data_IF_959364964461
#
_entry.id   IF_959364964461
#
_cell.length_a   1.000
_cell.length_b   1.000
_cell.length_c   1.000
_cell.angle_alpha   90.00
_cell.angle_beta   90.00
_cell.angle_gamma   90.00
#
_symmetry.space_group_name_H-M   'P 1'
#
loop_
_entity.id
_entity.type
_entity.pdbx_description
1 polymer ?
#
# COMPACT_ATOMS: atom_id res chain seq x y z
N UNK A 1 19.73 7.53 -54.40
CA UNK A 1 19.14 6.50 -53.84
C UNK A 1 19.92 6.56 -52.32
N UNK A 2 19.14 7.24 -51.81
CA UNK A 2 19.82 7.81 -50.07
C UNK A 2 18.28 7.95 -49.00
N UNK A 3 17.22 7.66 -49.70
CA UNK A 3 15.84 7.98 -49.36
C UNK A 3 15.25 7.00 -48.27
N UNK A 4 15.51 5.84 -48.71
CA UNK A 4 14.92 4.69 -48.25
C UNK A 4 15.59 3.53 -47.21
N UNK A 5 16.64 4.12 -46.71
CA UNK A 5 17.36 3.49 -45.72
C UNK A 5 16.76 3.75 -43.94
N UNK A 6 15.92 5.38 -44.06
CA UNK A 6 15.38 5.92 -42.63
C UNK A 6 14.60 4.95 -42.12
N UNK A 7 13.56 4.68 -42.60
CA UNK A 7 12.64 4.32 -42.28
C UNK A 7 12.10 3.13 -41.27
N UNK A 8 13.37 2.23 -41.40
CA UNK A 8 13.66 0.65 -40.71
C UNK A 8 13.60 0.97 -39.38
N UNK A 9 14.97 2.28 -39.22
CA UNK A 9 15.73 2.16 -38.08
C UNK A 9 15.13 3.00 -37.71
N UNK A 10 13.94 4.05 -37.55
CA UNK A 10 13.17 4.84 -36.74
C UNK A 10 12.68 4.51 -36.42
N UNK A 11 12.17 3.20 -37.16
CA UNK A 11 10.64 2.10 -36.42
C UNK A 11 11.29 1.27 -35.28
N UNK A 12 12.50 1.16 -35.40
CA UNK A 12 12.93 -0.20 -34.35
C UNK A 12 13.55 0.30 -32.97
N UNK A 13 14.28 1.63 -33.50
CA UNK A 13 14.55 2.59 -32.36
C UNK A 13 12.85 2.97 -31.26
N UNK A 14 11.93 3.20 -32.32
CA UNK A 14 10.77 3.71 -31.53
C UNK A 14 10.67 2.46 -30.73
N UNK A 15 9.68 1.78 -31.60
CA UNK A 15 9.62 0.67 -30.61
C UNK A 15 10.53 -0.30 -29.13
N UNK A 16 12.00 0.03 -29.32
CA UNK A 16 12.46 -0.14 -28.33
C UNK A 16 12.16 0.89 -27.43
N UNK A 17 12.01 1.80 -27.68
CA UNK A 17 11.26 3.15 -26.74
C UNK A 17 10.41 2.96 -25.85
N UNK A 18 9.39 1.92 -26.95
CA UNK A 18 7.98 1.83 -26.37
C UNK A 18 7.87 0.27 -25.35
N UNK A 19 9.10 -0.29 -25.89
CA UNK A 19 9.15 -1.66 -25.34
C UNK A 19 10.25 -1.63 -23.72
N UNK A 20 10.94 -0.73 -23.36
CA UNK A 20 11.88 -0.43 -22.30
C UNK A 20 11.16 -0.21 -20.93
N UNK A 21 10.46 -1.23 -20.33
CA UNK A 21 9.41 -1.00 -19.52
C UNK A 21 10.53 -0.11 -18.44
N UNK A 22 10.00 1.28 -17.53
CA UNK A 22 10.98 1.72 -16.70
C UNK A 22 11.46 0.48 -15.59
N UNK A 23 12.54 0.75 -15.61
CA UNK A 23 13.56 -0.37 -15.19
C UNK A 23 13.56 0.42 -13.34
N UNK A 24 12.30 0.28 -12.76
CA UNK A 24 12.13 0.89 -11.24
C UNK A 24 13.13 -0.65 -11.16
N UNK A 25 14.03 -0.93 -10.27
CA UNK A 25 14.23 -2.24 -9.89
C UNK A 25 13.59 -2.74 -8.38
N UNK A 26 12.79 -3.43 -8.76
CA UNK A 26 11.92 -3.75 -7.95
C UNK A 26 12.33 -4.91 -6.78
N UNK A 27 13.13 -5.20 -7.24
CA UNK A 27 13.97 -5.86 -5.61
C UNK A 27 14.49 -4.42 -4.74
N UNK A 28 14.56 -3.64 -5.00
CA UNK A 28 14.41 -2.60 -3.20
C UNK A 28 13.40 -1.95 -2.83
N UNK A 29 12.04 -2.14 -3.45
CA UNK A 29 11.17 -1.82 -2.28
C UNK A 29 10.76 -2.67 -1.65
N UNK A 30 10.95 -2.54 -0.10
CA UNK A 30 10.52 -3.39 1.02
C UNK A 30 8.83 -3.26 0.82
N UNK A 31 8.65 -4.33 0.14
CA UNK A 31 6.74 -4.98 -0.04
C UNK A 31 6.38 -5.95 0.56
N UNK A 32 6.98 -6.37 1.42
CA UNK A 32 6.85 -8.20 2.19
C UNK A 32 7.16 -8.20 3.45
N UNK A 33 7.65 -7.31 3.41
CA UNK A 33 8.01 -7.43 5.21
C UNK A 33 6.61 -7.22 5.75
N UNK A 34 7.05 -8.21 6.71
CA UNK A 34 5.42 -8.74 7.69
C UNK A 34 5.61 -7.42 9.16
N UNK A 35 4.43 -6.63 8.71
CA UNK A 35 4.35 -5.73 9.85
C UNK A 35 3.87 -6.31 11.25
N UNK A 36 2.70 -6.71 11.02
CA UNK A 36 1.60 -7.71 11.45
C UNK A 36 0.70 -8.48 11.38
N UNK A 37 0.36 -9.26 11.98
CA UNK A 37 -0.72 -10.36 11.67
C UNK A 37 -1.64 -10.63 13.26
N UNK A 38 -2.83 -10.07 12.94
CA UNK A 38 -4.26 -10.91 13.74
C UNK A 38 -4.51 -11.27 13.14
N UNK A 39 -5.27 -12.27 14.08
CA UNK A 39 -6.66 -13.37 13.42
C UNK A 39 -7.48 -13.59 14.55
N UNK A 40 -8.57 -14.04 14.40
CA UNK A 40 -9.57 -14.16 15.76
C UNK A 40 -10.03 -15.61 15.27
N UNK A 41 -10.09 -16.57 16.26
CA UNK A 41 -10.57 -17.75 15.85
C UNK A 41 -11.32 -17.82 16.89
N UNK A 42 -12.69 -18.39 16.57
CA UNK A 42 -14.40 -18.91 17.02
C UNK A 42 -13.50 -20.11 17.92
N UNK A 43 -14.08 -20.03 19.53
CA UNK A 43 -13.69 -21.03 20.06
C UNK A 43 -14.17 -22.63 19.66
N UNK A 44 -13.16 -23.01 19.68
CA UNK A 44 -13.66 -24.56 19.47
C UNK A 44 -14.75 -25.35 19.82
N UNK A 45 -15.28 -24.42 21.06
CA UNK A 45 -16.51 -24.64 22.23
C UNK A 45 -18.04 -25.02 21.16
N UNK A 46 -18.00 -23.80 19.93
CA UNK A 46 -19.35 -23.74 18.85
C UNK A 46 -19.42 -25.20 19.11
N UNK A 47 -18.72 -26.20 18.47
CA UNK A 47 -19.07 -27.74 18.41
C UNK A 47 -18.77 -28.77 19.61
N UNK A 48 -19.34 -27.88 20.51
CA UNK A 48 -19.69 -28.70 21.81
C UNK A 48 -20.90 -28.36 22.22
N UNK A 49 -21.66 -27.54 21.85
CA UNK A 49 -23.56 -27.81 22.39
C UNK A 49 -24.08 -27.91 21.41
N UNK A 50 -24.26 -29.56 21.37
CA UNK A 50 -25.74 -30.42 21.21
C UNK A 50 -25.15 -31.84 21.72
N UNK A 51 -25.32 -31.66 22.76
CA UNK A 51 -25.73 -33.16 23.68
C UNK A 51 -26.83 -33.45 23.79
N UNK A 52 -27.15 -35.07 23.33
CA UNK A 52 -28.54 -35.51 23.02
C UNK A 52 -28.75 -35.50 21.44
N UNK A 53 -28.19 -36.22 20.18
CA UNK A 53 -28.77 -37.36 19.42
C UNK A 53 -27.71 -38.35 18.88
N UNK A 54 -27.95 -39.98 18.83
CA UNK A 54 -27.35 -40.48 18.28
C UNK A 54 -27.01 -40.34 16.90
N UNK A 55 -25.26 -40.14 16.35
CA UNK A 55 -25.08 -40.08 15.54
C UNK A 55 -25.03 -38.32 14.94
N UNK A 56 -23.63 -37.86 15.93
CA UNK A 56 -23.33 -36.52 14.79
C UNK A 56 -22.46 -36.79 13.83
N UNK A 57 -22.95 -36.36 12.85
CA UNK A 57 -22.26 -36.42 11.06
C UNK A 57 -22.33 -34.71 10.47
N UNK A 58 -22.06 -33.87 11.35
CA UNK A 58 -21.77 -32.67 10.77
C UNK A 58 -20.39 -31.81 11.28
N UNK A 59 -19.24 -32.51 10.97
CA UNK A 59 -17.81 -31.95 11.16
C UNK A 59 -16.96 -32.23 9.99
N UNK A 60 -17.41 -32.32 8.77
CA UNK A 60 -16.57 -31.64 7.87
C UNK A 60 -16.74 -31.05 6.74
N UNK A 61 -18.22 -30.87 6.13
CA UNK A 61 -18.94 -30.29 5.19
C UNK A 61 -18.76 -28.93 5.07
N UNK A 62 -19.11 -28.39 6.46
CA UNK A 62 -19.03 -26.64 6.73
C UNK A 62 -17.85 -25.97 7.14
N UNK A 63 -16.92 -27.10 7.71
CA UNK A 63 -15.46 -26.52 7.70
C UNK A 63 -15.03 -26.51 5.78
N UNK A 64 -15.16 -27.76 5.17
CA UNK A 64 -14.87 -27.43 3.46
C UNK A 64 -15.39 -26.25 3.21
N UNK A 65 -16.63 -26.48 3.32
CA UNK A 65 -17.44 -24.72 2.52
C UNK A 65 -16.56 -23.76 3.12
N UNK A 66 -16.42 -23.20 4.33
CA UNK A 66 -15.45 -22.28 4.57
C UNK A 66 -14.69 -21.80 3.91
N UNK A 67 -13.90 -23.08 4.00
CA UNK A 67 -12.47 -23.44 3.45
C UNK A 67 -12.24 -22.92 2.02
N UNK A 68 -13.59 -23.41 1.18
CA UNK A 68 -13.83 -22.61 -0.24
C UNK A 68 -14.22 -21.69 -0.27
N UNK A 69 -15.01 -21.33 0.32
CA UNK A 69 -15.22 -19.28 0.41
C UNK A 69 -14.13 -18.39 0.77
N UNK A 70 -13.20 -19.04 1.82
CA UNK A 70 -11.65 -18.30 2.10
C UNK A 70 -11.06 -18.52 0.52
N UNK A 71 -10.57 -19.90 0.19
CA UNK A 71 -10.16 -19.82 -1.32
C UNK A 71 -10.17 -18.65 -2.29
N UNK A 72 -11.83 -18.59 -2.77
CA UNK A 72 -12.22 -18.26 -3.27
C UNK A 72 -12.22 -16.62 -3.40
N UNK A 73 -12.38 -16.08 -2.22
CA UNK A 73 -12.40 -14.76 -1.60
C UNK A 73 -11.04 -13.97 -1.77
N UNK A 74 -10.03 -15.01 -1.29
CA UNK A 74 -8.58 -14.62 -1.55
C UNK A 74 -7.96 -14.56 -2.92
N UNK A 75 -8.60 -16.14 -3.54
CA UNK A 75 -8.30 -15.27 -5.22
C UNK A 75 -8.42 -14.58 -6.40
N UNK A 76 -9.89 -14.23 -5.80
CA UNK A 76 -10.72 -12.93 -6.34
C UNK A 76 -9.44 -11.63 -5.77
N UNK A 77 -8.99 -11.43 -4.60
CA UNK A 77 -8.08 -10.79 -3.88
C UNK A 77 -6.99 -10.42 -4.98
N UNK A 78 -6.05 -11.19 -5.24
CA UNK A 78 -5.11 -11.64 -6.13
C UNK A 78 -5.44 -11.47 -7.21
N UNK A 79 -6.59 -11.59 -7.71
CA UNK A 79 -7.03 -11.54 -9.57
C UNK A 79 -6.80 -10.08 -9.70
N UNK A 80 -7.80 -9.18 -8.62
CA UNK A 80 -8.15 -8.12 -8.69
C UNK A 80 -6.91 -6.65 -8.34
N UNK A 81 -5.96 -7.52 -7.73
CA UNK A 81 -4.95 -6.64 -7.47
C UNK A 81 -3.93 -6.23 -8.40
N UNK A 82 -3.93 -7.05 -9.71
CA UNK A 82 -3.12 -6.51 -11.12
C UNK A 82 -3.89 -5.54 -11.49
N UNK A 83 -5.06 -4.60 -11.31
CA UNK A 83 -6.20 -3.72 -11.78
C UNK A 83 -6.50 -2.64 -10.85
N UNK A 84 -6.07 -3.38 -9.51
CA UNK A 84 -6.71 -1.98 -8.56
C UNK A 84 -5.80 -1.96 -7.35
N UNK A 85 -6.03 -0.86 -6.58
CA UNK A 85 -4.82 -0.59 -5.75
C UNK A 85 -5.91 -0.87 -4.19
N UNK A 86 -6.91 -1.15 -4.39
CA UNK A 86 -7.91 -1.01 -3.48
C UNK A 86 -9.21 -2.42 -3.84
N UNK A 87 -9.77 -3.43 -3.28
CA UNK A 87 -10.96 -3.69 -4.07
C UNK A 87 -11.70 -4.66 -2.78
N UNK A 88 -12.44 -4.52 -2.42
CA UNK A 88 -13.81 -5.20 -1.43
C UNK A 88 -14.54 -5.70 -2.00
N UNK A 89 -14.94 -7.47 -1.60
CA UNK A 89 -15.71 -8.03 -2.03
C UNK A 89 -16.28 -8.65 -1.49
N UNK A 90 -17.21 -9.71 -1.79
CA UNK A 90 -17.87 -10.84 -1.15
C UNK A 90 -17.27 -11.90 -1.67
N UNK A 91 -16.98 -13.08 -0.93
CA UNK A 91 -17.21 -14.87 -1.87
C UNK A 91 -17.67 -16.14 -0.99
N UNK A 92 -18.55 -16.67 -1.63
CA UNK A 92 -18.96 -17.59 -1.10
C UNK A 92 -20.32 -17.70 -0.99
N UNK A 93 -21.36 -18.73 -0.11
CA UNK A 93 -22.35 -18.94 -0.51
C UNK A 93 -23.59 -17.84 0.37
N UNK A 94 -24.37 -18.73 0.27
CA UNK A 94 -25.82 -17.71 1.99
C UNK A 94 -25.17 -18.22 2.95
N UNK A 95 -24.88 -19.24 3.08
CA UNK A 95 -24.43 -19.66 4.77
C UNK A 95 -23.12 -19.61 5.20
N UNK A 96 -22.69 -19.57 3.86
CA UNK A 96 -21.00 -19.51 4.26
C UNK A 96 -20.10 -18.35 2.83
N UNK A 97 -20.15 -17.41 3.50
CA UNK A 97 -19.11 -15.81 2.88
C UNK A 97 -18.54 -15.72 3.71
N UNK A 98 -17.41 -15.38 2.98
CA UNK A 98 -16.31 -14.05 3.19
C UNK A 98 -16.42 -12.80 2.60
N UNK A 99 -16.52 -12.00 3.60
CA UNK A 99 -16.38 -10.82 3.16
C UNK A 99 -14.89 -9.81 3.82
N UNK A 100 -14.45 -8.54 3.17
CA UNK A 100 -12.95 -8.31 3.52
C UNK A 100 -12.77 -6.95 2.37
N UNK A 101 -11.50 -7.10 1.97
CA UNK A 101 -11.07 -6.01 0.83
C UNK A 101 -9.31 -6.25 0.96
N UNK A 102 -8.80 -5.95 0.40
CA UNK A 102 -7.22 -5.54 0.09
C UNK A 102 -7.05 -4.17 -0.01
N UNK A 103 -6.08 -3.47 0.54
CA UNK A 103 -5.08 -2.14 -0.30
C UNK A 103 -3.64 -2.16 -0.30
N UNK A 104 -3.30 -1.93 -1.02
CA UNK A 104 -2.05 -1.98 -1.40
C UNK A 104 -1.36 -0.53 -1.37
N UNK A 105 -0.07 -0.08 -0.72
CA UNK A 105 0.74 1.11 -1.11
C UNK A 105 0.22 1.87 -2.63
N UNK A 106 0.36 3.22 -2.34
CA UNK A 106 -0.49 3.76 -3.98
C UNK A 106 0.57 4.03 -4.25
N UNK A 107 1.91 4.66 -3.85
CA UNK A 107 3.04 4.92 -4.83
C UNK A 107 3.68 3.56 -5.27
N UNK A 108 3.16 1.95 -4.95
CA UNK A 108 3.76 1.41 -5.07
C UNK A 108 3.36 0.32 -6.88
N UNK A 109 4.13 0.13 -7.51
CA UNK A 109 3.64 -0.09 -9.11
C UNK A 109 2.15 -1.16 -8.62
N UNK A 110 1.61 -1.62 -10.29
CA UNK A 110 0.76 -2.63 -10.23
C UNK A 110 1.21 -3.88 -9.80
N UNK A 111 2.83 -4.31 -10.48
CA UNK A 111 3.13 -5.50 -10.18
C UNK A 111 3.65 -5.60 -8.87
N UNK A 112 3.55 -4.96 -8.37
CA UNK A 112 4.55 -5.11 -6.81
C UNK A 112 3.14 -5.49 -5.60
N UNK A 113 1.89 -4.44 -5.69
CA UNK A 113 0.85 -4.47 -5.60
C UNK A 113 -0.05 -6.26 -5.65
N UNK A 114 0.46 -6.73 -6.62
CA UNK A 114 0.00 -7.80 -7.15
C UNK A 114 0.80 -8.96 -6.44
N UNK A 115 1.97 -9.09 -6.45
CA UNK A 115 2.84 -9.75 -5.77
C UNK A 115 3.06 -9.81 -4.43
N UNK A 116 2.89 -8.74 -3.45
CA UNK A 116 2.59 -8.45 -2.46
C UNK A 116 1.15 -9.01 -1.77
N UNK A 117 -0.27 -8.61 -3.17
CA UNK A 117 -0.92 -9.53 -2.23
C UNK A 117 -1.17 -10.95 -2.63
N UNK A 118 -0.20 -11.58 -3.43
CA UNK A 118 -0.08 -12.91 -3.43
C UNK A 118 0.71 -13.27 -2.63
N UNK A 119 1.39 -12.40 -1.56
CA UNK A 119 2.33 -12.78 -0.17
C UNK A 119 1.10 -13.11 0.75
N UNK A 120 0.26 -11.69 0.80
CA UNK A 120 -0.91 -11.73 1.80
C UNK A 120 -1.51 -13.05 2.21
N UNK A 121 -2.20 -13.70 0.78
CA UNK A 121 -2.67 -14.92 0.79
C UNK A 121 -2.00 -16.16 1.20
N UNK A 122 -0.27 -16.14 1.34
CA UNK A 122 0.48 -17.20 1.29
C UNK A 122 0.53 -17.05 3.04
N UNK A 123 0.90 -15.93 3.68
CA UNK A 123 1.14 -15.74 5.17
C UNK A 123 -0.26 -15.94 6.10
N UNK A 124 -1.71 -15.30 5.27
CA UNK A 124 -2.60 -15.81 6.01
C UNK A 124 -3.08 -16.99 6.52
N UNK A 125 -2.76 -17.59 4.88
CA UNK A 125 -3.04 -19.29 5.09
C UNK A 125 -2.17 -20.27 6.32
N UNK A 126 -0.80 -19.59 6.00
CA UNK A 126 0.21 -20.12 7.41
C UNK A 126 -0.61 -19.59 8.58
N UNK A 127 -0.70 -18.25 8.86
CA UNK A 127 -0.87 -17.63 10.35
C UNK A 127 -2.13 -17.50 10.62
N UNK A 128 -2.94 -17.86 9.68
CA UNK A 128 -4.35 -17.69 10.41
C UNK A 128 -5.44 -19.00 10.15
N UNK A 129 -4.52 -19.31 9.56
CA UNK A 129 -5.55 -20.94 9.58
C UNK A 129 -7.02 -21.44 9.35
N UNK A 130 -8.00 -22.02 10.72
CA UNK A 130 -9.49 -22.02 10.51
C UNK A 130 -9.80 -20.32 11.21
N UNK A 131 -8.51 -19.19 10.95
CA UNK A 131 -9.85 -18.09 11.98
C UNK A 131 -11.24 -17.48 11.03
N UNK A 132 -11.94 -16.76 12.08
CA UNK A 132 -13.23 -15.99 11.61
C UNK A 132 -13.10 -15.31 10.55
N UNK A 133 -11.76 -14.68 11.20
CA UNK A 133 -11.60 -13.38 10.41
C UNK A 133 -9.87 -13.31 10.78
N UNK A 134 -9.61 -12.12 10.06
CA UNK A 134 -8.02 -12.24 9.77
C UNK A 134 -7.91 -10.78 9.77
N UNK A 135 -6.55 -9.48 9.84
CA UNK A 135 -6.11 -9.06 9.84
C UNK A 135 -4.79 -8.91 9.56
N UNK A 136 -3.94 -8.92 8.02
CA UNK A 136 -2.85 -9.03 7.60
C UNK A 136 -1.90 -7.86 7.33
N UNK A 137 -1.10 -7.35 7.74
CA UNK A 137 -0.57 -6.40 7.04
C UNK A 137 0.98 -6.21 6.65
N UNK A 138 1.62 -5.81 5.75
CA UNK A 138 2.55 -6.25 4.63
C UNK A 138 2.86 -4.50 4.87
N UNK A 139 4.21 -4.55 4.43
CA UNK A 139 4.83 -2.84 3.88
C UNK A 139 3.92 -2.55 2.93
N UNK A 140 3.83 -3.20 2.25
CA UNK A 140 2.97 -2.53 0.65
C UNK A 140 2.23 -2.78 0.38
N UNK A 141 1.27 -3.61 0.86
CA UNK A 141 -0.17 -4.00 1.08
C UNK A 141 -0.69 -4.62 2.49
N UNK A 142 -1.85 -4.81 2.59
CA UNK A 142 -2.69 -5.32 3.97
C UNK A 142 -4.28 -5.79 3.40
N UNK A 143 -4.71 -7.03 4.08
CA UNK A 143 -5.94 -7.22 3.56
C UNK A 143 -6.61 -7.58 5.11
N UNK A 144 -8.07 -7.33 5.03
CA UNK A 144 -8.59 -7.63 5.86
C UNK A 144 -9.96 -8.50 5.62
N UNK A 145 -10.11 -10.00 6.51
CA UNK A 145 -11.51 -10.59 5.79
C UNK A 145 -12.27 -11.26 7.04
N UNK A 146 -13.54 -11.43 6.86
CA UNK A 146 -14.50 -12.05 8.23
C UNK A 146 -14.93 -12.92 7.75
N UNK A 147 -15.60 -14.15 8.21
CA UNK A 147 -16.94 -15.14 7.56
C UNK A 147 -17.71 -14.24 8.16
N UNK A 148 -19.04 -13.98 7.11
CA UNK A 148 -20.50 -13.58 7.07
C UNK A 148 -21.31 -14.54 8.21
N UNK A 149 -21.42 -14.27 9.04
CA UNK A 149 -22.08 -15.65 10.05
C UNK A 149 -23.81 -15.45 9.84
N UNK A 150 -24.45 -16.65 9.21
CA UNK A 150 -26.25 -16.71 8.94
C UNK A 150 -26.49 -16.84 10.42
N UNK A 151 -27.16 -15.83 11.07
CA UNK A 151 -28.35 -16.23 12.28
C UNK A 151 -28.69 -17.20 11.79
N UNK A 152 -29.14 -18.39 13.17
CA UNK A 152 -30.14 -19.29 12.63
C UNK A 152 -31.51 -18.53 13.19
N UNK A 153 -32.80 -18.86 12.87
CA UNK A 153 -34.07 -17.98 12.63
C UNK A 153 -34.58 -17.67 14.17
N UNK A 154 -33.98 -18.32 15.32
CA UNK A 154 -34.23 -18.73 16.87
C UNK A 154 -33.55 -17.55 18.00
N UNK A 155 -32.62 -17.00 17.19
CA UNK A 155 -31.96 -15.71 18.25
C UNK A 155 -32.81 -14.42 17.60
N UNK A 156 -33.00 -13.74 18.48
CA UNK A 156 -33.81 -12.42 18.39
C UNK A 156 -32.73 -11.75 16.64
N UNK A 157 -33.37 -11.58 15.93
CA UNK A 157 -33.06 -10.39 14.79
C UNK A 157 -32.49 -8.73 15.84
N UNK A 158 -31.49 -8.77 16.18
CA UNK A 158 -30.62 -7.66 16.86
C UNK A 158 -30.21 -7.50 14.91
N UNK A 159 -30.32 -6.15 14.33
CA UNK A 159 -29.76 -5.45 13.44
C UNK A 159 -28.32 -5.26 13.85
N UNK A 160 -27.40 -5.84 12.50
CA UNK A 160 -26.02 -5.68 12.64
C UNK A 160 -25.29 -6.49 11.85
N UNK A 161 -24.77 -5.73 10.54
CA UNK A 161 -23.23 -6.00 10.36
C UNK A 161 -22.30 -6.11 11.63
N UNK A 162 -21.94 -7.09 12.16
CA UNK A 162 -21.30 -7.16 13.51
C UNK A 162 -20.17 -7.67 12.88
N UNK A 163 -19.03 -6.49 12.38
CA UNK A 163 -17.86 -6.44 11.85
C UNK A 163 -16.74 -6.77 13.17
N UNK A 164 -16.68 -7.86 13.71
CA UNK A 164 -15.80 -7.71 15.19
C UNK A 164 -14.04 -7.18 15.06
N UNK A 165 -13.59 -7.42 13.38
CA UNK A 165 -12.62 -6.89 13.43
C UNK A 165 -12.47 -5.28 13.02
N UNK A 166 -13.96 -4.72 12.63
CA UNK A 166 -14.08 -3.30 12.61
C UNK A 166 -14.62 -2.70 13.50
N UNK A 167 -14.75 -3.51 14.82
CA UNK A 167 -15.06 -3.61 15.95
C UNK A 167 -13.99 -2.42 17.11
N UNK A 168 -12.87 -2.71 16.52
CA UNK A 168 -12.21 -1.17 16.58
C UNK A 168 -12.97 -0.07 17.22
N UNK A 169 -13.07 1.06 17.91
CA UNK A 169 -13.10 1.95 18.03
C UNK A 169 -13.19 3.00 16.89
N UNK A 170 -14.07 3.43 16.43
CA UNK A 170 -13.32 4.25 15.07
C UNK A 170 -12.55 5.12 15.11
N UNK A 171 -11.43 4.77 14.57
CA UNK A 171 -10.10 5.28 14.65
C UNK A 171 -8.99 4.42 15.69
N UNK A 172 -9.65 3.86 16.36
CA UNK A 172 -8.80 2.56 17.53
C UNK A 172 -7.31 2.35 16.66
N UNK A 173 -6.06 2.19 17.64
CA UNK A 173 -5.16 2.14 17.87
C UNK A 173 -5.23 0.51 17.67
N UNK A 174 -4.84 0.36 16.45
CA UNK A 174 -3.86 -1.32 15.89
C UNK A 174 -2.77 -1.96 16.26
N UNK A 175 -1.69 -0.93 15.88
CA UNK A 175 -0.50 -1.33 16.08
C UNK A 175 0.35 -0.18 15.97
N UNK A 176 2.07 -0.61 16.75
CA UNK A 176 2.74 0.94 16.17
C UNK A 176 3.83 0.70 16.02
N UNK A 177 5.18 0.96 15.64
CA UNK A 177 6.38 0.76 15.46
C UNK A 177 6.88 2.02 15.72
N UNK A 178 8.34 2.27 16.92
CA UNK A 178 8.25 3.34 17.36
C UNK A 178 10.26 2.99 17.26
N UNK A 179 10.95 3.39 16.07
CA UNK A 179 12.33 3.72 16.64
C UNK A 179 13.59 4.51 16.54
N UNK A 180 14.41 4.32 16.83
CA UNK A 180 15.55 5.26 17.27
C UNK A 180 15.03 6.10 18.35
N UNK A 181 14.58 5.79 19.51
CA UNK A 181 14.11 7.06 20.60
C UNK A 181 15.44 7.81 21.05
N UNK A 182 15.78 8.83 19.72
CA UNK A 182 17.08 9.39 20.84
C UNK A 182 16.79 11.40 20.18
N UNK A 183 15.00 11.17 20.11
CA UNK A 183 14.58 12.62 19.21
C UNK A 183 14.64 13.94 20.08
N UNK A 184 14.61 13.66 21.46
CA UNK A 184 14.66 14.59 22.73
C UNK A 184 15.71 15.76 23.06
N UNK A 185 16.72 14.99 22.09
CA UNK A 185 18.30 15.85 22.06
C UNK A 185 17.99 16.91 20.54
N UNK A 186 16.87 16.53 19.85
CA UNK A 186 16.85 17.48 18.41
C UNK A 186 15.93 18.61 18.91
N UNK A 187 16.17 19.73 18.75
CA UNK A 187 15.42 20.50 19.03
C UNK A 187 14.82 20.98 17.74
N UNK A 188 13.57 21.52 17.94
CA UNK A 188 12.26 21.51 17.01
C UNK A 188 11.75 20.29 16.12
N UNK A 189 11.94 19.05 17.03
CA UNK A 189 11.63 17.86 16.34
C UNK A 189 9.93 17.97 16.13
N UNK A 190 9.46 18.09 17.56
CA UNK A 190 8.04 17.92 17.98
C UNK A 190 7.49 18.35 17.21
N UNK A 191 7.54 20.15 16.80
CA UNK A 191 7.26 21.25 15.88
C UNK A 191 7.50 21.12 14.61
N UNK A 192 8.66 20.21 14.35
CA UNK A 192 8.51 19.46 12.59
C UNK A 192 7.53 18.14 12.36
N UNK A 193 7.15 17.28 13.22
CA UNK A 193 6.81 16.22 13.33
C UNK A 193 4.79 16.68 12.92
N UNK A 194 4.76 17.36 14.06
CA UNK A 194 3.25 18.44 14.25
C UNK A 194 3.23 19.18 12.43
N UNK A 195 3.74 19.50 12.19
CA UNK A 195 3.36 20.69 10.78
C UNK A 195 3.85 19.46 9.76
N UNK A 196 4.89 18.32 9.71
CA UNK A 196 4.40 17.37 8.54
C UNK A 196 3.25 16.65 8.85
N UNK A 197 2.71 16.21 9.63
CA UNK A 197 1.11 15.80 10.30
C UNK A 197 -0.48 16.61 9.72
N UNK A 198 -0.19 17.78 9.71
CA UNK A 198 -0.85 18.48 9.66
C UNK A 198 -0.81 18.68 8.37
N UNK A 199 0.45 18.66 7.39
CA UNK A 199 0.40 18.65 5.60
C UNK A 199 -0.30 17.46 5.34
N UNK A 200 -0.05 16.72 5.96
CA UNK A 200 -0.43 15.01 5.21
C UNK A 200 -1.59 15.06 5.46
N UNK A 201 -2.79 15.66 6.83
CA UNK A 201 -3.96 15.46 7.22
C UNK A 201 -4.79 16.12 5.87
N UNK A 202 -4.28 17.46 5.27
CA UNK A 202 -5.02 18.11 4.11
C UNK A 202 -4.35 16.78 2.81
N UNK A 203 -3.44 16.72 2.77
CA UNK A 203 -2.88 15.93 1.07
C UNK A 203 -3.50 14.61 1.55
N UNK A 204 -3.93 13.96 1.97
CA UNK A 204 -4.56 12.76 1.78
C UNK A 204 -6.22 13.11 1.45
N UNK A 205 -6.71 14.41 1.88
CA UNK A 205 -8.19 14.91 1.40
C UNK A 205 -7.99 14.91 0.06
N UNK A 206 -6.86 15.78 -0.71
CA UNK A 206 -6.57 16.32 -1.66
C UNK A 206 -5.97 15.47 -2.69
N UNK A 207 -4.98 14.59 -2.28
CA UNK A 207 -4.48 12.59 -2.72
C UNK A 207 -5.04 11.71 -2.58
N UNK A 208 -6.72 12.06 -2.38
CA UNK A 208 -7.55 10.55 -2.19
C UNK A 208 -7.26 9.23 -1.67
N UNK A 209 -6.86 9.86 -0.61
CA UNK A 209 -6.65 8.92 0.73
C UNK A 209 -4.90 8.57 0.43
N UNK A 210 -4.12 9.16 -0.08
CA UNK A 210 -2.60 9.12 0.13
C UNK A 210 -2.23 10.57 -0.04
N UNK A 211 -0.68 10.52 0.93
CA UNK A 211 0.10 11.61 0.64
C UNK A 211 1.42 10.92 1.15
N UNK A 212 2.97 11.52 0.52
CA UNK A 212 4.31 11.23 0.91
C UNK A 212 4.59 12.33 0.56
N UNK A 213 5.41 12.96 1.26
CA UNK A 213 6.33 14.02 1.14
C UNK A 213 7.46 14.13 2.54
N UNK A 214 8.24 15.12 2.22
CA UNK A 214 9.08 15.39 3.74
C UNK A 214 8.74 16.97 3.72
N UNK A 215 8.49 17.23 5.09
CA UNK A 215 8.60 18.77 5.87
C UNK A 215 10.07 18.87 6.91
N UNK A 216 11.04 19.17 5.87
CA UNK A 216 12.15 19.71 6.42
C UNK A 216 12.65 18.05 6.16
N UNK A 217 13.59 18.07 7.56
CA UNK A 217 14.01 16.90 7.84
C UNK A 217 13.39 15.35 8.39
N UNK A 218 12.03 15.83 8.31
CA UNK A 218 10.79 14.85 8.36
C UNK A 218 10.07 14.03 7.35
N UNK A 219 10.45 13.23 6.89
CA UNK A 219 9.84 12.18 6.36
C UNK A 219 8.61 11.74 6.55
N UNK A 220 7.10 12.10 5.87
CA UNK A 220 5.91 11.47 6.20
C UNK A 220 5.07 10.71 4.82
N UNK A 221 4.80 9.59 5.36
CA UNK A 221 3.72 9.26 4.59
C UNK A 221 2.48 8.69 5.03
N UNK A 222 1.57 8.94 4.63
CA UNK A 222 -0.32 8.82 5.24
C UNK A 222 -0.73 8.11 4.40
N UNK A 223 -1.72 7.04 4.90
CA UNK A 223 -2.50 6.40 3.77
C UNK A 223 -3.93 5.91 4.27
N UNK A 224 -4.87 6.28 3.74
CA UNK A 224 -6.43 5.35 4.50
C UNK A 224 -6.63 4.54 3.32
N UNK A 225 -7.51 4.13 3.86
CA UNK A 225 -8.25 2.64 2.91
C UNK A 225 -9.21 3.17 2.31
N UNK A 226 -9.34 2.63 1.45
CA UNK A 226 -10.21 3.16 -0.15
C UNK A 226 -11.68 2.36 -0.03
N UNK A 227 -11.74 2.65 1.61
CA UNK A 227 -13.23 2.72 1.89
C UNK A 227 -13.84 3.93 3.14
N UNK A 228 -12.73 4.52 3.38
CA UNK A 228 -12.88 5.86 4.15
C UNK A 228 -12.81 7.01 3.31
N UNK A 229 -14.00 7.88 3.81
CA UNK A 229 -14.37 8.54 2.98
C UNK A 229 -13.24 10.37 3.07
N UNK A 230 -13.22 10.73 1.98
CA UNK A 230 -12.32 12.20 2.25
C UNK A 230 -12.21 12.78 3.33
N UNK A 231 -12.77 13.43 4.00
CA UNK A 231 -13.41 13.58 5.16
C UNK A 231 -12.80 13.19 6.38
N UNK A 232 -13.56 11.79 6.60
CA UNK A 232 -12.71 11.37 7.47
C UNK A 232 -11.31 10.28 7.25
N UNK A 233 -11.08 10.58 6.33
CA UNK A 233 -9.53 10.16 6.19
C UNK A 233 -8.47 10.90 6.50
N UNK A 234 -9.12 12.55 6.13
CA UNK A 234 -8.13 13.41 6.99
C UNK A 234 -8.28 13.46 9.13
N UNK A 235 -9.31 13.10 9.25
CA UNK A 235 -9.89 12.85 10.88
C UNK A 235 -8.94 11.59 11.31
N UNK A 236 -8.71 11.04 10.33
CA UNK A 236 -8.14 9.09 10.47
C UNK A 236 -6.40 9.82 10.97
N UNK A 237 -5.95 10.76 9.65
CA UNK A 237 -4.53 11.04 10.02
C UNK A 237 -4.82 12.00 11.30
N UNK A 238 -5.53 12.53 11.20
CA UNK A 238 -4.87 13.43 12.60
C UNK A 238 -5.21 12.69 13.96
N UNK A 239 -6.03 11.61 14.38
CA UNK A 239 -5.84 10.66 15.29
C UNK A 239 -4.71 9.88 15.38
N UNK A 240 -4.21 9.72 14.35
CA UNK A 240 -2.85 8.64 13.79
C UNK A 240 -1.95 9.80 14.30
N UNK A 241 -1.85 10.94 14.06
CA UNK A 241 -0.38 11.58 14.43
C UNK A 241 -0.51 11.84 15.63
N UNK A 242 -1.85 12.37 16.66
CA UNK A 242 -1.85 12.39 18.14
C UNK A 242 -1.27 10.94 18.22
N UNK A 243 -2.08 9.84 18.41
CA UNK A 243 -1.01 8.84 18.49
C UNK A 243 0.06 8.61 18.69
N UNK A 244 1.20 9.17 17.33
CA UNK A 244 2.12 9.04 17.29
C UNK A 244 3.00 10.27 18.28
N UNK A 245 2.51 11.25 18.41
CA UNK A 245 2.87 11.97 19.37
C UNK A 245 2.85 11.53 21.07
N UNK A 246 1.68 10.59 21.33
CA UNK A 246 1.60 10.02 22.76
C UNK A 246 2.57 8.87 22.75
N UNK A 247 2.75 8.11 21.85
CA UNK A 247 2.98 6.89 21.57
C UNK A 247 4.47 6.43 21.28
N UNK A 248 5.10 7.02 20.72
CA UNK A 248 6.12 7.66 19.85
C UNK A 248 6.85 8.68 20.02
N UNK A 249 6.67 9.47 21.10
CA UNK A 249 7.10 10.89 21.58
C UNK A 249 8.43 11.61 21.07
N UNK A 250 9.65 10.35 20.89
CA UNK A 250 10.88 10.70 20.99
C UNK A 250 11.82 9.99 20.25
N UNK A 251 10.55 9.25 18.88
CA UNK A 251 11.60 8.20 18.68
C UNK A 251 11.19 8.54 16.98
N UNK A 252 12.77 8.69 15.99
CA UNK A 252 13.20 9.32 15.01
C UNK A 252 12.11 8.61 13.79
N UNK A 253 11.95 7.67 13.98
CA UNK A 253 10.96 6.79 13.28
C UNK A 253 10.00 6.35 13.75
N UNK A 254 8.78 6.56 13.08
CA UNK A 254 7.41 5.71 13.69
C UNK A 254 6.64 5.50 12.55
N UNK A 255 5.77 4.81 12.93
CA UNK A 255 4.81 3.96 12.36
C UNK A 255 3.43 4.09 13.27
N UNK A 256 2.31 4.63 13.12
CA UNK A 256 1.31 4.34 13.72
C UNK A 256 -0.10 3.45 12.66
N UNK A 257 -0.67 2.84 13.32
CA UNK A 257 -1.72 1.81 12.15
C UNK A 257 -2.79 2.21 12.99
N UNK A 258 -3.94 2.78 12.53
CA UNK A 258 -5.65 2.57 12.93
C UNK A 258 -6.66 2.09 12.54
N UNK A 259 -7.99 2.16 12.73
CA UNK A 259 -8.46 1.25 11.74
C UNK A 259 -8.46 2.87 10.67
N UNK A 260 -8.45 2.11 9.75
CA UNK A 260 -9.08 3.26 8.45
C UNK A 260 -8.01 3.95 7.71
N UNK A 261 -6.69 3.83 8.56
CA UNK A 261 -5.51 4.64 8.04
C UNK A 261 -4.31 4.06 8.55
N UNK A 262 -3.24 4.66 8.40
CA UNK A 262 -2.22 4.36 9.04
C UNK A 262 -0.98 6.26 8.95
N UNK A 263 -0.06 6.18 9.19
CA UNK A 263 1.08 6.85 9.22
C UNK A 263 2.24 6.62 9.66
N UNK A 264 3.28 6.95 8.40
CA UNK A 264 4.56 6.61 9.07
C UNK A 264 5.44 7.96 8.77
N UNK A 265 6.50 8.10 9.60
CA UNK A 265 7.67 8.97 9.85
C UNK A 265 8.72 8.93 9.84
N UNK A 266 9.95 9.67 9.53
CA UNK A 266 11.19 9.45 9.54
C UNK A 266 11.97 10.46 9.53
N UNK A 267 12.68 10.64 10.50
CA UNK A 267 13.51 11.95 10.51
C UNK A 267 14.98 11.66 10.09
N UNK A 268 15.68 12.48 9.41
CA UNK A 268 16.99 12.39 8.95
C UNK A 268 17.57 13.56 9.35
N UNK A 269 18.19 13.46 10.52
CA UNK A 269 19.28 14.63 10.92
C UNK A 269 20.10 15.21 9.89
N UNK A 270 20.90 14.16 9.55
CA UNK A 270 22.29 13.93 8.35
C UNK A 270 21.68 14.51 7.13
N UNK A 271 20.24 15.14 6.50
CA UNK A 271 19.87 14.82 5.03
C UNK A 271 20.24 16.62 5.40
N UNK A 272 21.14 16.99 4.47
CA UNK A 272 21.44 19.03 4.22
C UNK A 272 20.72 19.15 3.54
N UNK A 273 19.91 19.98 4.66
CA UNK A 273 18.80 20.64 3.56
C UNK A 273 18.78 21.44 2.48
N UNK A 274 18.62 20.98 1.37
CA UNK A 274 18.36 21.57 0.13
C UNK A 274 17.99 22.70 0.28
N UNK A 275 18.64 23.90 -0.60
CA UNK A 275 18.11 25.43 -0.59
C UNK A 275 16.76 25.46 -1.55
N UNK A 276 15.68 24.38 -1.00
CA UNK A 276 14.69 25.06 -1.91
C UNK A 276 13.56 24.96 -0.62
N UNK A 277 13.82 25.57 0.14
CA UNK A 277 12.53 26.84 0.82
C UNK A 277 12.04 28.07 0.12
N UNK A 278 11.09 27.58 -0.94
CA UNK A 278 10.35 29.13 -0.99
C UNK A 278 9.24 29.49 0.20
N UNK A 279 10.21 30.61 0.94
CA UNK A 279 9.16 31.17 1.60
C UNK A 279 7.85 31.89 0.56
N UNK A 280 6.66 31.82 1.34
CA UNK A 280 5.60 32.20 0.15
C UNK A 280 5.35 33.52 -0.33
N UNK A 281 5.15 33.58 -1.94
CA UNK A 281 5.17 35.07 -2.47
C UNK A 281 5.06 34.42 -3.55
N UNK A 282 3.77 34.18 -4.42
CA UNK A 282 3.46 34.54 -5.89
C UNK A 282 3.59 33.87 -6.77
N UNK A 283 3.00 33.18 -7.20
CA UNK A 283 3.03 33.40 -8.82
C UNK A 283 3.49 31.64 -9.55
N UNK A 284 3.00 30.71 -9.64
CA UNK A 284 3.24 29.53 -10.81
C UNK A 284 3.77 30.06 -11.56
N UNK A 285 5.00 29.30 -11.11
CA UNK A 285 5.69 28.86 -12.53
C UNK A 285 5.55 27.13 -12.51
N UNK A 286 5.09 26.27 -13.28
CA UNK A 286 5.39 25.00 -13.47
C UNK A 286 7.07 24.85 -14.02
N UNK A 287 7.34 23.55 -13.65
CA UNK A 287 8.61 22.79 -14.17
C UNK A 287 9.88 23.18 -13.56
N UNK A 288 10.61 21.97 -13.52
CA UNK A 288 11.74 21.53 -13.98
C UNK A 288 11.93 20.05 -13.03
N UNK A 289 12.10 18.89 -13.93
CA UNK A 289 12.56 17.64 -13.65
C UNK A 289 12.81 17.05 -14.79
N UNK A 290 13.16 16.88 -16.23
CA UNK A 290 13.31 16.20 -16.78
C UNK A 290 14.43 16.82 -18.00
N UNK A 291 15.23 17.66 -17.37
CA UNK A 291 16.50 18.30 -17.97
C UNK A 291 17.66 17.08 -18.05
N UNK A 292 18.07 16.05 -17.15
CA UNK A 292 19.15 15.27 -17.02
C UNK A 292 19.09 14.01 -17.96
N UNK A 293 17.53 13.58 -18.28
CA UNK A 293 17.96 12.31 -19.03
C UNK A 293 17.81 12.91 -20.85
N UNK A 294 17.06 13.60 -20.95
CA UNK A 294 17.00 14.54 -22.30
C UNK A 294 18.25 14.41 -22.88
N UNK A 295 18.93 15.42 -22.06
CA UNK A 295 20.66 16.12 -22.29
C UNK A 295 21.50 14.56 -22.53
N UNK A 296 21.41 13.43 -21.75
CA UNK A 296 22.06 12.75 -22.03
C UNK A 296 21.93 11.69 -23.44
N UNK A 297 20.58 11.73 -23.97
CA UNK A 297 20.18 10.80 -24.84
C UNK A 297 20.96 11.84 -26.36
N UNK A 298 19.97 13.55 -26.63
CA UNK A 298 20.93 14.22 -27.12
C UNK A 298 22.07 14.07 -27.28
N UNK A 299 23.16 14.12 -26.60
CA UNK A 299 24.41 13.84 -26.44
C UNK A 299 24.90 12.43 -27.05
N UNK A 300 24.34 11.34 -26.98
CA UNK A 300 24.94 10.22 -27.72
C UNK A 300 24.36 10.48 -29.08
N UNK A 301 23.31 10.88 -29.19
CA UNK A 301 22.85 10.70 -30.59
C UNK A 301 24.18 11.80 -31.26
N UNK A 302 24.36 12.80 -31.05
CA UNK A 302 25.16 13.87 -31.97
C UNK A 302 26.14 13.14 -31.79
N UNK A 303 26.90 12.56 -30.98
CA UNK A 303 28.19 11.49 -31.38
C UNK A 303 28.33 10.37 -32.36
N UNK A 304 27.05 9.84 -32.46
CA UNK A 304 26.84 8.39 -33.57
C UNK A 304 26.89 9.27 -34.70
N UNK A 305 25.57 10.14 -35.14
CA UNK A 305 26.00 11.49 -36.31
C UNK A 305 27.38 11.61 -36.72
N UNK A 306 28.37 12.51 -35.48
CA UNK A 306 29.79 12.86 -35.43
C UNK A 306 30.57 11.87 -36.06
N UNK A 307 30.95 10.02 -36.22
CA UNK A 307 31.39 9.29 -36.21
C UNK A 307 30.67 8.32 -37.59
N UNK A 308 29.22 8.54 -37.64
CA UNK A 308 29.01 8.16 -39.20
C UNK A 308 29.54 9.20 -40.08
N UNK A 309 29.67 10.72 -39.90
CA UNK A 309 30.58 11.31 -40.56
C UNK A 309 31.73 11.38 -40.90
N UNK A 310 32.78 11.15 -40.02
CA UNK A 310 33.81 10.59 -40.28
C UNK A 310 33.95 9.56 -40.81
N UNK A 311 33.44 8.38 -40.60
CA UNK A 311 33.19 6.74 -41.49
C UNK A 311 32.92 7.78 -42.94
N UNK A 312 32.43 8.67 -43.48
CA UNK A 312 31.49 8.84 -44.55
C UNK A 312 33.00 9.65 -45.48
N UNK A 313 33.88 10.90 -44.84
CA UNK A 313 34.70 11.58 -45.47
C UNK A 313 36.17 9.90 -45.60
N UNK A 314 35.95 9.20 -44.79
CA UNK A 314 37.13 8.27 -44.81
C UNK A 314 36.81 7.44 -46.13
N UNK A 315 36.20 7.62 -46.20
CA UNK A 315 35.52 6.69 -47.66
C UNK A 315 35.56 7.24 -48.99
N UNK A 316 35.82 8.33 -48.77
CA UNK A 316 36.38 9.28 -50.57
C UNK A 316 37.63 9.80 -50.40
N UNK A 317 38.89 8.81 -49.45
CA UNK A 317 39.57 8.53 -50.06
C UNK A 317 40.69 7.66 -50.89
N UNK A 318 39.87 6.60 -51.22
CA UNK A 318 40.43 5.76 -52.27
C UNK A 318 39.42 5.82 -53.17
#
# INVERSE_FOLDING_TARGET
MVVHLISPIARTLALIFISLPSLINTSLLDYDTLVFSKCDSSDTNILQKTTTTQYPNYSNHNLFLRAQALYSFLSKLESESSRAKFFKTLAGNDQHAVSGWFQCREDYPSEICHRCVTELRGISSRMCGNATSARVHLRGCHMVYEFEFVDTPTAQAYNHHNYKLMETPERGLIHKICNGATAETFAGFEEMRTVAFTAAETGVVDGHGFYEESYKLMHVVAQCDGHVEACECGECVSAAAAAAAEECPWSIAGQIYLEGCYVGYTYNPHEYPGDSYHEEGGQASTGKSLAIVVGGVAALVLVAIFFLFLKSLRRKGD
#
